data_IF_552723595179
#
_entry.id   IF_552723595179
#
_cell.length_a   1.000
_cell.length_b   1.000
_cell.length_c   1.000
_cell.angle_alpha   90.00
_cell.angle_beta   90.00
_cell.angle_gamma   90.00
#
_symmetry.space_group_name_H-M   'P 1'
#
loop_
_entity.id
_entity.type
_entity.pdbx_description
1 polymer ?
#
# COMPACT_ATOMS: atom_id res chain seq x y z
N UNK A 1 -15.66 27.94 -12.05
CA UNK A 1 -15.73 28.07 -10.92
C UNK A 1 -16.58 29.02 -9.64
N UNK A 2 -17.84 28.29 -10.22
CA UNK A 2 -18.62 29.01 -9.33
C UNK A 2 -18.97 28.14 -8.18
N UNK A 3 -18.15 27.32 -7.73
CA UNK A 3 -19.18 26.20 -6.43
C UNK A 3 -18.40 26.55 -5.49
N UNK A 4 -16.97 26.78 -5.75
CA UNK A 4 -16.04 27.12 -4.49
C UNK A 4 -16.72 28.71 -3.98
N UNK A 5 -17.06 29.48 -4.77
CA UNK A 5 -17.16 30.96 -4.49
C UNK A 5 -19.16 30.60 -3.74
N UNK A 6 -19.35 30.07 -4.52
CA UNK A 6 -20.81 29.55 -3.35
C UNK A 6 -20.55 28.34 -2.10
N UNK A 7 -19.70 28.00 -1.81
CA UNK A 7 -19.49 27.47 -1.06
C UNK A 7 -18.57 28.15 0.15
N UNK A 8 -18.00 28.93 -0.09
CA UNK A 8 -17.38 29.95 1.06
C UNK A 8 -18.50 31.38 1.41
N UNK A 9 -19.44 31.35 0.68
CA UNK A 9 -20.82 32.03 1.56
C UNK A 9 -21.47 30.92 2.39
N UNK A 10 -21.68 29.80 2.37
CA UNK A 10 -22.14 28.66 3.18
C UNK A 10 -21.46 28.14 4.00
N UNK A 11 -20.35 28.56 4.05
CA UNK A 11 -19.17 28.08 5.30
C UNK A 11 -19.04 29.30 5.99
N UNK A 12 -19.43 30.79 5.87
CA UNK A 12 -19.64 31.63 6.64
C UNK A 12 -21.04 31.37 7.41
N UNK A 13 -21.86 30.91 6.70
CA UNK A 13 -23.43 30.73 7.21
C UNK A 13 -23.35 29.55 8.50
N UNK A 14 -22.30 28.80 8.35
CA UNK A 14 -22.65 27.35 8.98
C UNK A 14 -21.29 27.46 10.21
N UNK A 15 -20.29 28.35 9.90
CA UNK A 15 -19.38 29.13 11.09
C UNK A 15 -20.60 29.48 11.96
N UNK A 16 -21.16 30.71 11.48
CA UNK A 16 -21.93 31.37 12.41
C UNK A 16 -22.83 30.40 13.18
N UNK A 17 -23.59 29.77 12.79
CA UNK A 17 -24.96 28.78 13.32
C UNK A 17 -23.94 27.65 14.18
N UNK A 18 -22.79 27.55 14.43
CA UNK A 18 -21.92 26.76 15.16
C UNK A 18 -21.07 27.79 16.59
N UNK A 19 -21.22 28.93 16.07
CA UNK A 19 -20.78 29.44 17.20
C UNK A 19 -22.10 30.17 18.02
N UNK A 20 -23.00 30.46 17.58
CA UNK A 20 -24.62 30.89 17.81
C UNK A 20 -25.14 29.39 18.88
N UNK A 21 -24.34 28.04 18.98
CA UNK A 21 -24.48 27.30 19.93
C UNK A 21 -23.72 26.81 21.00
N UNK A 22 -22.40 27.77 20.75
CA UNK A 22 -21.79 27.64 21.63
C UNK A 22 -20.69 26.70 21.83
N UNK A 23 -20.45 26.45 20.27
CA UNK A 23 -19.57 25.38 20.20
C UNK A 23 -18.40 25.80 19.36
N UNK A 24 -16.85 25.59 19.56
CA UNK A 24 -16.00 25.93 18.77
C UNK A 24 -16.02 25.18 17.19
N UNK A 25 -16.12 26.28 16.49
CA UNK A 25 -15.67 26.22 15.17
C UNK A 25 -14.36 26.28 14.36
N UNK A 26 -13.97 25.05 13.61
CA UNK A 26 -12.74 25.19 13.12
C UNK A 26 -12.49 26.07 11.85
N UNK A 27 -12.08 27.63 12.62
CA UNK A 27 -11.83 28.51 11.71
C UNK A 27 -10.95 28.66 10.71
N UNK A 28 -10.13 27.72 10.45
CA UNK A 28 -8.60 27.03 9.84
C UNK A 28 -9.43 26.24 8.74
N UNK A 29 -10.23 25.23 8.92
CA UNK A 29 -10.96 24.28 7.79
C UNK A 29 -11.41 25.21 6.58
N UNK A 30 -10.91 24.88 5.76
CA UNK A 30 -11.85 24.99 4.30
C UNK A 30 -12.95 24.58 3.98
N UNK A 31 -12.98 23.19 4.20
CA UNK A 31 -14.21 22.37 4.47
C UNK A 31 -14.95 22.31 5.39
N UNK A 32 -16.05 22.01 5.66
CA UNK A 32 -16.82 22.59 6.89
C UNK A 32 -18.04 20.95 6.61
N UNK A 33 -17.95 20.42 7.60
CA UNK A 33 -19.49 19.31 7.65
C UNK A 33 -20.19 19.96 7.95
N UNK A 34 -21.66 19.40 7.76
CA UNK A 34 -23.02 20.43 7.90
C UNK A 34 -23.29 20.76 9.54
N UNK A 35 -22.66 19.98 10.17
CA UNK A 35 -22.43 21.15 11.83
C UNK A 35 -21.63 22.09 12.28
N UNK A 36 -20.70 22.74 10.92
CA UNK A 36 -19.93 23.61 11.11
C UNK A 36 -18.52 23.02 11.58
N UNK A 37 -18.14 21.86 11.74
CA UNK A 37 -16.71 21.58 11.95
C UNK A 37 -16.32 20.91 11.12
N UNK A 38 -14.67 20.34 11.24
CA UNK A 38 -14.31 19.83 9.90
C UNK A 38 -14.33 19.06 9.13
N UNK A 39 -14.47 18.79 8.14
CA UNK A 39 -14.90 17.51 7.18
C UNK A 39 -14.02 16.74 7.24
N UNK A 40 -14.17 15.22 8.06
CA UNK A 40 -13.49 14.22 8.02
C UNK A 40 -13.09 13.41 6.49
N UNK A 41 -12.27 13.06 6.36
CA UNK A 41 -11.47 11.72 5.41
C UNK A 41 -12.66 10.89 5.04
N UNK A 42 -12.77 10.38 6.45
CA UNK A 42 -14.38 9.29 6.29
C UNK A 42 -16.00 10.11 6.31
N UNK A 43 -15.53 11.01 5.93
CA UNK A 43 -17.18 11.99 5.53
C UNK A 43 -17.29 12.23 3.84
N UNK A 44 -15.77 12.35 3.65
CA UNK A 44 -15.44 12.14 2.36
C UNK A 44 -15.86 10.85 1.07
N UNK A 45 -15.44 9.88 1.98
CA UNK A 45 -15.56 8.56 1.64
C UNK A 45 -16.98 8.07 1.09
N UNK A 46 -17.63 8.62 2.21
CA UNK A 46 -19.05 8.52 2.32
C UNK A 46 -20.09 9.27 1.20
N UNK A 47 -19.18 10.49 1.16
CA UNK A 47 -20.00 11.15 -0.04
C UNK A 47 -19.70 10.59 -1.34
N UNK A 48 -18.29 10.24 -1.61
CA UNK A 48 -18.03 9.49 -2.96
C UNK A 48 -18.55 8.51 -3.30
N UNK A 49 -19.40 7.52 -1.85
CA UNK A 49 -19.90 6.37 -2.15
C UNK A 49 -21.42 6.45 -2.27
N UNK A 50 -21.75 7.34 -1.53
CA UNK A 50 -23.07 8.31 -1.73
C UNK A 50 -23.56 8.23 -3.28
N UNK A 51 -22.82 9.50 -3.67
CA UNK A 51 -22.75 9.88 -5.23
C UNK A 51 -22.15 8.56 -6.31
N UNK A 52 -21.75 8.14 -6.16
CA UNK A 52 -21.26 7.30 -6.93
C UNK A 52 -22.22 5.97 -6.98
N UNK A 53 -22.70 5.49 -6.36
CA UNK A 53 -24.23 4.85 -6.27
C UNK A 53 -25.18 5.50 -7.13
N UNK A 54 -25.67 6.63 -6.75
CA UNK A 54 -27.05 7.39 -7.49
C UNK A 54 -26.11 7.55 -9.33
N UNK A 55 -25.18 7.73 -9.62
CA UNK A 55 -24.77 7.28 -10.84
C UNK A 55 -24.48 6.41 -11.59
N UNK A 56 -25.05 5.41 -10.35
CA UNK A 56 -25.24 3.93 -10.87
C UNK A 56 -23.67 3.45 -11.16
N UNK A 57 -22.76 4.11 -10.45
CA UNK A 57 -21.39 3.06 -10.47
C UNK A 57 -21.36 1.53 -9.37
N UNK A 58 -20.49 1.08 -9.73
CA UNK A 58 -20.03 0.15 -8.82
C UNK A 58 -20.24 0.17 -7.06
N UNK A 59 -20.37 -0.29 -6.01
CA UNK A 59 -20.64 -0.05 -4.86
C UNK A 59 -18.67 0.21 -4.15
N UNK A 60 -17.81 0.10 -4.84
CA UNK A 60 -16.63 -0.11 -4.83
C UNK A 60 -16.03 1.50 -5.05
N UNK A 61 -16.63 2.22 -5.22
CA UNK A 61 -15.70 3.60 -5.73
C UNK A 61 -15.63 4.60 -4.44
N UNK A 62 -14.26 4.66 -4.64
CA UNK A 62 -13.52 5.48 -3.27
C UNK A 62 -13.08 6.18 -3.64
N UNK A 63 -12.56 7.65 -2.96
CA UNK A 63 -11.70 8.56 -3.32
C UNK A 63 -10.24 7.77 -3.28
N UNK A 64 -9.41 6.66 -3.18
CA UNK A 64 -8.28 6.16 -3.18
C UNK A 64 -8.69 5.20 -4.80
N UNK A 65 -9.80 4.95 -4.75
CA UNK A 65 -9.74 4.15 -6.38
C UNK A 65 -10.01 4.87 -7.20
N UNK A 66 -10.42 5.87 -7.33
CA UNK A 66 -10.52 7.23 -8.29
C UNK A 66 -9.27 7.63 -8.47
N UNK A 67 -8.49 7.98 -7.44
CA UNK A 67 -6.54 8.29 -7.54
C UNK A 67 -6.30 7.22 -8.36
N UNK A 68 -6.19 6.12 -7.96
CA UNK A 68 -5.57 4.97 -8.43
C UNK A 68 -5.96 4.85 -10.49
N UNK A 69 -7.14 4.64 -10.52
CA UNK A 69 -7.99 4.73 -11.97
C UNK A 69 -6.88 6.18 -12.49
N UNK A 70 -7.16 6.92 -12.06
CA UNK A 70 -6.77 8.24 -12.91
C UNK A 70 -5.18 8.42 -13.36
N UNK A 71 -4.14 7.71 -11.96
CA UNK A 71 -2.82 7.16 -12.08
C UNK A 71 -2.58 6.26 -13.32
N UNK A 72 -3.72 5.47 -13.30
CA UNK A 72 -3.55 4.37 -14.33
C UNK A 72 -3.10 4.59 -15.53
N UNK A 73 -4.64 5.22 -15.74
CA UNK A 73 -4.89 5.68 -17.04
C UNK A 73 -3.69 7.01 -17.43
N UNK A 74 -3.15 7.80 -16.87
CA UNK A 74 -2.22 9.01 -17.26
C UNK A 74 -1.19 8.06 -17.06
N UNK A 75 -0.74 6.72 -16.71
CA UNK A 75 0.63 6.13 -17.56
C UNK A 75 0.57 5.29 -18.30
N UNK A 76 -0.64 4.42 -18.92
CA UNK A 76 -1.13 3.85 -20.04
C UNK A 76 -1.31 4.75 -21.27
N UNK A 77 -1.71 5.99 -21.10
CA UNK A 77 -1.70 6.77 -22.22
C UNK A 77 0.00 7.34 -22.46
N UNK A 78 1.22 6.84 -21.79
CA UNK A 78 1.98 7.21 -21.51
C UNK A 78 2.74 8.92 -21.06
N UNK A 79 1.76 9.35 -20.16
CA UNK A 79 2.18 10.29 -19.34
C UNK A 79 3.43 9.83 -18.41
N UNK A 80 4.54 10.75 -18.10
CA UNK A 80 5.98 10.73 -17.67
C UNK A 80 5.10 10.64 -16.38
N UNK A 81 6.06 9.83 -15.37
CA UNK A 81 5.88 9.54 -14.38
C UNK A 81 5.79 10.67 -12.66
N UNK A 82 6.78 11.29 -13.19
CA UNK A 82 7.18 12.61 -12.45
C UNK A 82 5.81 13.77 -12.47
N UNK A 83 5.56 13.76 -14.02
CA UNK A 83 4.23 14.32 -13.69
C UNK A 83 3.05 13.84 -13.28
N UNK A 84 2.84 12.53 -13.68
CA UNK A 84 1.66 11.66 -12.90
C UNK A 84 1.78 11.77 -11.00
N UNK A 85 3.05 12.09 -10.14
CA UNK A 85 2.97 11.73 -9.39
C UNK A 85 2.72 13.50 -8.82
N UNK A 86 3.10 14.79 -9.31
CA UNK A 86 2.85 15.82 -8.95
C UNK A 86 0.99 15.93 -9.34
N UNK A 87 0.63 15.44 -10.32
CA UNK A 87 -0.85 15.68 -10.65
C UNK A 87 -1.39 15.17 -9.93
N UNK A 88 -1.11 14.01 -9.23
CA UNK A 88 -1.84 13.38 -7.80
C UNK A 88 -1.58 13.83 -6.69
N UNK A 89 -0.86 14.64 -6.46
CA UNK A 89 -0.72 16.13 -5.07
C UNK A 89 -0.14 15.58 -4.19
N UNK A 90 1.33 14.79 -4.59
CA UNK A 90 2.07 14.39 -3.97
C UNK A 90 2.75 15.93 -3.13
N UNK A 91 1.85 16.83 -2.53
CA UNK A 91 2.28 18.32 -2.39
C UNK A 91 3.04 18.21 -0.47
N UNK A 92 3.73 16.80 -0.31
CA UNK A 92 4.77 16.40 0.30
C UNK A 92 5.70 15.19 0.01
N UNK A 93 6.96 15.13 -0.51
CA UNK A 93 7.91 14.43 -0.50
C UNK A 93 7.80 13.07 0.43
N UNK A 94 7.17 12.87 1.18
CA UNK A 94 7.17 12.21 2.49
C UNK A 94 5.97 11.34 3.15
N UNK A 95 5.66 10.57 2.07
CA UNK A 95 4.21 9.72 2.49
C UNK A 95 4.23 8.12 2.26
N UNK A 96 5.21 7.89 1.87
CA UNK A 96 6.15 6.31 1.73
C UNK A 96 7.64 6.28 2.86
N UNK A 97 7.29 6.40 4.04
CA UNK A 97 8.25 6.92 5.11
C UNK A 97 9.41 5.23 4.68
N UNK A 98 10.36 5.57 3.64
CA UNK A 98 11.57 4.88 3.48
C UNK A 98 11.91 5.61 4.83
N UNK A 99 12.71 5.03 5.64
CA UNK A 99 13.62 5.50 6.90
C UNK A 99 14.83 5.75 6.29
N UNK A 100 14.98 7.26 6.55
CA UNK A 100 16.02 7.96 6.28
C UNK A 100 16.68 7.21 4.07
N UNK A 101 15.69 6.97 3.46
CA UNK A 101 16.20 7.25 2.38
C UNK A 101 16.33 5.35 2.07
N UNK A 102 16.59 4.34 3.09
CA UNK A 102 16.88 2.44 2.78
C UNK A 102 15.58 2.38 2.75
N UNK A 103 15.18 0.90 2.34
CA UNK A 103 14.01 0.01 2.54
C UNK A 103 15.19 -1.27 2.87
N UNK A 104 13.69 -1.75 3.71
CA UNK A 104 14.36 -2.97 4.71
C UNK A 104 12.84 -4.29 3.52
N UNK A 105 13.46 -5.20 3.20
CA UNK A 105 11.97 -6.51 3.94
C UNK A 105 12.64 -7.32 4.37
N UNK A 106 12.01 -7.98 5.47
CA UNK A 106 11.80 -8.96 5.83
C UNK A 106 11.12 -10.56 5.80
N UNK A 107 11.58 -11.57 5.75
CA UNK A 107 10.67 -12.68 6.07
C UNK A 107 11.04 -13.71 7.11
N UNK A 108 10.39 -14.37 7.80
CA UNK A 108 10.25 -15.67 8.87
C UNK A 108 10.49 -16.75 7.82
N UNK A 109 11.00 -17.89 8.64
CA UNK A 109 11.40 -18.83 7.68
C UNK A 109 10.46 -20.12 8.26
N UNK A 110 9.22 -20.16 9.06
CA UNK A 110 8.75 -20.59 9.15
C UNK A 110 7.47 -21.67 7.74
N UNK A 111 7.58 -22.52 7.16
CA UNK A 111 6.37 -23.15 6.52
C UNK A 111 5.47 -24.42 7.47
N UNK A 112 4.28 -23.72 7.14
CA UNK A 112 3.43 -25.38 7.70
C UNK A 112 1.86 -25.61 6.70
N UNK A 113 2.07 -26.72 7.07
CA UNK A 113 1.27 -27.72 6.11
C UNK A 113 0.02 -28.01 7.35
N UNK A 114 -0.71 -27.02 7.37
CA UNK A 114 -2.00 -27.26 8.20
C UNK A 114 -1.30 -26.67 9.47
N UNK A 115 -1.90 -27.90 10.19
CA UNK A 115 -1.44 -27.47 11.57
C UNK A 115 0.21 -27.80 12.28
N UNK A 116 0.94 -28.55 11.33
CA UNK A 116 2.16 -28.95 11.01
C UNK A 116 3.00 -28.08 10.93
N UNK A 117 4.26 -27.47 11.45
CA UNK A 117 5.32 -27.10 11.08
C UNK A 117 6.44 -27.96 10.04
N UNK A 118 6.62 -27.80 8.67
CA UNK A 118 7.40 -28.50 7.72
C UNK A 118 8.83 -27.84 7.68
N UNK A 119 9.02 -27.10 7.76
CA UNK A 119 10.24 -26.43 7.90
C UNK A 119 10.25 -24.69 8.68
N UNK A 120 11.82 -24.48 9.31
CA UNK A 120 11.82 -23.38 10.07
C UNK A 120 12.77 -22.56 9.40
N UNK A 121 13.27 -22.65 8.26
CA UNK A 121 14.34 -21.94 7.67
C UNK A 121 14.14 -21.57 6.38
N UNK A 122 12.88 -21.08 5.87
CA UNK A 122 12.57 -20.96 4.38
C UNK A 122 12.97 -19.29 4.03
N UNK A 123 14.23 -19.70 2.64
CA UNK A 123 14.16 -18.07 1.97
C UNK A 123 13.01 -17.56 1.45
N UNK A 124 12.27 -16.55 1.94
CA UNK A 124 10.85 -16.06 1.32
C UNK A 124 11.52 -14.41 0.71
N UNK A 125 12.34 -14.48 1.20
CA UNK A 125 12.92 -12.43 0.97
C UNK A 125 14.00 -12.98 0.00
N UNK A 126 13.79 -12.15 -1.69
CA UNK A 126 14.76 -12.16 -2.48
C UNK A 126 15.29 -11.03 -3.38
N UNK A 127 16.57 -11.17 -3.67
CA UNK A 127 17.03 -10.19 -4.36
C UNK A 127 16.71 -10.35 -5.99
N UNK A 128 16.53 -9.57 -7.02
CA UNK A 128 16.51 -9.32 -8.19
C UNK A 128 16.53 -8.49 -9.12
N UNK A 129 16.85 -8.78 -9.90
CA UNK A 129 17.31 -7.28 -11.27
C UNK A 129 18.59 -6.69 -10.69
N UNK A 130 19.45 -7.66 -10.67
CA UNK A 130 20.84 -7.11 -10.40
C UNK A 130 21.21 -6.91 -8.80
N UNK A 131 20.03 -7.20 -8.02
CA UNK A 131 19.86 -6.52 -7.02
C UNK A 131 19.46 -5.64 -6.08
N UNK A 132 18.70 -4.56 -7.44
CA UNK A 132 18.03 -3.52 -7.14
C UNK A 132 16.63 -3.57 -7.11
N UNK A 133 16.32 -4.48 -7.19
CA UNK A 133 14.97 -5.14 -6.50
C UNK A 133 14.84 -6.13 -5.71
N UNK A 134 13.84 -5.87 -4.45
CA UNK A 134 14.03 -6.89 -3.44
C UNK A 134 12.34 -7.68 -3.49
N UNK A 135 12.31 -8.76 -3.31
CA UNK A 135 10.81 -9.26 -3.07
C UNK A 135 10.49 -10.51 -2.28
N UNK A 136 9.33 -10.20 -1.92
CA UNK A 136 8.73 -11.15 -0.56
C UNK A 136 7.70 -11.89 -1.17
N UNK A 137 7.34 -13.27 -0.57
CA UNK A 137 6.11 -13.81 -1.41
C UNK A 137 5.70 -14.60 -0.11
N UNK A 138 4.19 -14.94 0.20
CA UNK A 138 3.10 -15.76 1.33
C UNK A 138 2.37 -16.23 0.26
N UNK A 139 3.01 -17.37 0.37
CA UNK A 139 2.27 -18.76 0.05
C UNK A 139 2.81 -20.05 -0.15
N UNK A 140 2.79 -20.70 -0.95
CA UNK A 140 3.59 -21.98 -1.28
C UNK A 140 4.86 -21.51 -1.76
N UNK A 141 6.01 -22.24 -1.36
CA UNK A 141 7.44 -22.29 -2.05
C UNK A 141 7.46 -22.14 -3.78
N UNK A 142 6.79 -23.20 -4.09
CA UNK A 142 6.53 -23.60 -5.37
C UNK A 142 6.23 -22.04 -6.78
N UNK A 143 5.20 -22.03 -6.13
CA UNK A 143 4.76 -20.86 -6.77
C UNK A 143 5.30 -18.96 -6.53
N UNK A 144 6.02 -19.25 -5.20
CA UNK A 144 6.92 -17.86 -5.43
C UNK A 144 8.04 -18.24 -6.54
N UNK A 145 8.72 -19.48 -6.67
CA UNK A 145 9.43 -19.45 -7.53
C UNK A 145 9.16 -19.00 -8.87
N UNK A 146 8.12 -19.27 -9.46
CA UNK A 146 7.13 -19.69 -10.53
C UNK A 146 6.93 -17.86 -10.47
N UNK A 147 6.95 -16.85 -9.70
CA UNK A 147 6.53 -15.65 -9.79
C UNK A 147 7.42 -14.64 -9.95
N UNK A 148 8.77 -15.05 -8.81
CA UNK A 148 9.91 -14.88 -9.09
C UNK A 148 10.44 -14.55 -10.17
N UNK A 149 10.63 -15.72 -11.03
CA UNK A 149 10.48 -15.88 -12.13
C UNK A 149 10.44 -15.14 -13.31
N UNK A 150 8.92 -14.86 -13.46
CA UNK A 150 8.31 -14.61 -13.99
C UNK A 150 8.40 -12.80 -14.04
N UNK A 151 8.54 -11.95 -12.60
CA UNK A 151 8.87 -11.25 -12.06
C UNK A 151 10.69 -10.17 -13.07
N UNK A 152 11.54 -11.05 -12.97
CA UNK A 152 12.83 -10.79 -12.83
C UNK A 152 12.39 -10.87 -14.58
N UNK A 153 12.05 -11.39 -15.71
CA UNK A 153 11.75 -11.83 -16.55
C UNK A 153 11.03 -10.35 -17.13
N UNK A 154 10.08 -9.78 -16.40
CA UNK A 154 9.57 -8.49 -17.01
C UNK A 154 10.49 -7.59 -16.49
N UNK A 155 11.24 -7.49 -15.06
CA UNK A 155 12.17 -6.36 -15.16
C UNK A 155 13.50 -6.23 -15.95
N UNK A 156 14.02 -7.49 -16.58
CA UNK A 156 14.61 -7.15 -17.77
C UNK A 156 14.00 -6.56 -18.85
N UNK A 157 12.77 -7.04 -19.14
CA UNK A 157 11.98 -6.56 -20.13
C UNK A 157 12.04 -5.28 -20.24
N UNK A 158 11.99 -4.21 -19.02
CA UNK A 158 11.28 -2.92 -19.00
C UNK A 158 12.68 -2.76 -18.52
N UNK A 159 13.42 -3.05 -18.29
CA UNK A 159 15.07 -2.50 -17.81
C UNK A 159 14.73 -1.49 -16.09
N UNK A 160 14.57 -2.47 -15.33
CA UNK A 160 14.19 -2.53 -14.21
C UNK A 160 13.13 -1.03 -13.75
N UNK A 161 12.52 -0.81 -14.48
CA UNK A 161 11.06 -0.19 -14.37
C UNK A 161 9.90 -1.28 -12.97
N UNK A 162 10.16 -1.21 -12.01
CA UNK A 162 9.32 -2.16 -10.58
C UNK A 162 7.71 -1.64 -11.08
N UNK A 163 7.19 -0.33 -11.40
CA UNK A 163 6.04 -0.49 -11.66
C UNK A 163 5.76 -0.62 -13.06
N UNK A 164 6.07 -0.53 -14.05
CA UNK A 164 5.83 -1.35 -15.29
C UNK A 164 5.88 -2.89 -15.47
N UNK A 165 6.89 -3.51 -14.52
CA UNK A 165 7.14 -4.84 -14.32
C UNK A 165 5.72 -5.29 -13.67
N UNK A 166 6.22 -5.04 -12.70
CA UNK A 166 4.61 -4.59 -11.81
C UNK A 166 3.50 -5.37 -12.58
N UNK A 167 2.73 -3.90 -13.23
CA UNK A 167 1.60 -4.05 -13.34
C UNK A 167 1.64 -5.24 -14.51
N UNK A 168 2.70 -5.75 -15.28
CA UNK A 168 2.91 -6.69 -16.87
C UNK A 168 2.50 -8.05 -16.25
N UNK A 169 3.52 -8.24 -14.59
CA UNK A 169 3.23 -9.34 -14.37
C UNK A 169 1.72 -9.75 -13.39
N UNK A 170 1.14 -8.48 -12.83
CA UNK A 170 -0.30 -8.59 -12.61
C UNK A 170 -1.34 -9.46 -13.32
N UNK A 171 -1.22 -8.80 -14.88
CA UNK A 171 -1.81 -9.01 -16.20
C UNK A 171 -1.47 -10.39 -16.15
N UNK A 172 -0.17 -11.03 -16.23
CA UNK A 172 0.31 -12.40 -16.94
C UNK A 172 -0.64 -13.22 -15.66
N UNK A 173 -0.56 -12.86 -13.99
CA UNK A 173 -0.78 -13.55 -13.59
C UNK A 173 -2.37 -13.79 -13.60
N UNK A 174 -3.25 -12.90 -12.78
CA UNK A 174 -4.66 -12.80 -13.58
C UNK A 174 -4.96 -13.96 -15.15
N UNK A 175 -4.42 -13.89 -15.74
CA UNK A 175 -4.64 -14.42 -17.07
C UNK A 175 -3.86 -15.82 -17.13
N UNK A 176 -3.25 -16.27 -15.85
CA UNK A 176 -3.07 -17.93 -16.06
C UNK A 176 -4.20 -18.32 -15.23
N UNK A 177 -4.21 -19.24 -15.94
CA UNK A 177 -5.65 -20.21 -15.00
C UNK A 177 -5.02 -20.75 -14.00
N UNK A 178 -3.88 -21.30 -13.49
CA UNK A 178 -3.39 -22.12 -12.56
C UNK A 178 -2.98 -20.63 -11.03
N UNK A 179 -2.42 -19.94 -11.67
CA UNK A 179 -1.62 -19.18 -10.83
C UNK A 179 -2.94 -18.37 -10.55
N UNK A 180 -4.09 -17.95 -10.96
CA UNK A 180 -5.18 -16.67 -10.82
C UNK A 180 -5.86 -17.28 -9.59
N UNK A 181 -5.72 -18.54 -9.03
CA UNK A 181 -5.92 -18.84 -7.86
C UNK A 181 -5.18 -19.27 -6.72
N UNK A 182 -4.12 -18.72 -6.68
CA UNK A 182 -3.37 -18.61 -5.34
C UNK A 182 -3.81 -17.39 -4.35
N UNK A 183 -4.50 -18.24 -3.45
CA UNK A 183 -4.33 -16.62 -2.48
C UNK A 183 -3.06 -15.85 -1.80
N UNK A 184 -2.06 -16.08 -2.49
CA UNK A 184 -0.86 -15.46 -2.80
C UNK A 184 -0.83 -14.17 -2.95
N UNK A 185 0.65 -13.35 -2.37
CA UNK A 185 0.15 -11.97 -2.58
C UNK A 185 2.33 -12.03 -2.34
N UNK A 186 2.41 -11.16 -3.27
CA UNK A 186 3.91 -10.57 -3.60
C UNK A 186 4.00 -9.46 -3.53
N UNK A 187 5.10 -9.07 -2.72
CA UNK A 187 5.72 -7.83 -2.55
C UNK A 187 6.77 -7.73 -3.48
N UNK A 188 7.23 -6.46 -4.15
CA UNK A 188 8.21 -5.71 -4.74
C UNK A 188 8.48 -4.49 -4.08
N UNK A 189 9.72 -4.39 -4.10
CA UNK A 189 10.36 -2.59 -3.80
C UNK A 189 11.37 -2.91 -4.10
N UNK A 190 11.32 -1.26 -4.99
CA UNK A 190 13.14 -1.00 -5.09
C UNK A 190 13.52 0.69 -4.28
N UNK A 191 14.35 1.74 -4.82
CA UNK A 191 15.27 2.69 -3.65
C UNK A 191 13.49 3.78 -4.20
N UNK A 192 12.95 3.95 -5.03
CA UNK A 192 11.48 4.35 -5.22
C UNK A 192 10.28 4.24 -4.44
N UNK A 193 9.85 2.93 -5.63
CA UNK A 193 8.52 2.18 -5.57
C UNK A 193 8.53 0.51 -4.45
N UNK A 194 6.79 0.91 -4.05
CA UNK A 194 6.83 -0.33 -3.14
C UNK A 194 5.54 -0.74 -3.98
N UNK A 195 5.50 -2.35 -3.90
CA UNK A 195 4.18 -2.63 -4.75
C UNK A 195 3.83 -4.09 -4.00
N UNK A 196 2.46 -4.39 -3.35
CA UNK A 196 1.81 -5.55 -3.24
C UNK A 196 0.96 -5.93 -4.54
N UNK A 197 1.67 -7.58 -5.01
CA UNK A 197 0.94 -7.70 -6.18
C UNK A 197 -0.08 -9.07 -5.50
N UNK A 198 -1.19 -9.08 -6.73
CA UNK A 198 -2.44 -10.25 -5.91
C UNK A 198 -2.62 -11.34 -7.50
N UNK A 199 -3.08 -12.41 -7.21
CA UNK A 199 -3.57 -13.34 -8.38
C UNK A 199 -5.02 -12.53 -9.11
N UNK A 200 -5.18 -11.88 -8.57
CA UNK A 200 -6.67 -10.94 -9.19
C UNK A 200 -6.08 -10.09 -10.30
N UNK A 201 -4.41 -9.57 -10.07
CA UNK A 201 -4.01 -8.45 -10.84
C UNK A 201 -4.71 -7.47 -10.01
N UNK A 202 -4.38 -7.08 -9.06
CA UNK A 202 -4.01 -5.64 -8.69
C UNK A 202 -2.89 -5.77 -8.06
N UNK A 203 -2.33 -3.93 -8.14
CA UNK A 203 -0.97 -3.66 -7.90
C UNK A 203 -1.41 -2.51 -6.96
N UNK A 204 -0.92 -2.81 -5.89
CA UNK A 204 -1.18 -1.27 -4.63
C UNK A 204 0.05 -1.45 -4.33
N UNK A 205 0.20 -0.18 -3.95
CA UNK A 205 0.98 0.92 -2.92
C UNK A 205 0.26 1.14 -2.00
N UNK A 206 1.09 0.89 -1.04
CA UNK A 206 0.28 1.34 0.85
C UNK A 206 0.76 2.51 0.78
N UNK A 207 -0.47 3.29 1.59
CA UNK A 207 0.05 4.58 2.22
C UNK A 207 0.92 4.35 3.59
N UNK A 208 2.04 5.36 3.98
CA UNK A 208 2.29 5.03 5.29
C UNK A 208 3.43 4.09 5.02
N UNK A 209 4.19 3.86 4.19
CA UNK A 209 5.13 3.14 4.19
C UNK A 209 6.22 2.04 4.88
N UNK A 210 4.95 1.11 5.52
CA UNK A 210 4.84 -0.55 5.66
C UNK A 210 3.85 -1.31 5.08
N UNK A 211 4.45 -2.40 4.52
CA UNK A 211 3.99 -3.11 3.80
C UNK A 211 4.24 -5.04 4.91
N UNK A 212 3.19 -5.51 4.94
CA UNK A 212 3.15 -7.10 5.63
C UNK A 212 2.13 -7.83 5.01
N UNK A 213 2.64 -9.09 5.00
CA UNK A 213 1.87 -10.18 4.03
C UNK A 213 2.20 -11.55 4.62
N UNK A 214 0.93 -12.60 4.29
CA UNK A 214 0.85 -13.81 5.28
C UNK A 214 0.03 -13.77 6.37
N UNK A 215 0.76 -15.36 6.96
CA UNK A 215 -0.24 -15.30 8.18
C UNK A 215 0.27 -14.18 9.34
N UNK A 216 1.52 -14.45 9.71
CA UNK A 216 1.56 -13.19 10.85
C UNK A 216 1.76 -11.72 10.22
N UNK A 217 1.25 -11.35 9.05
CA UNK A 217 1.06 -10.11 8.65
C UNK A 217 1.14 -8.71 9.21
N UNK A 218 -0.33 -9.11 9.42
CA UNK A 218 -1.23 -8.13 10.30
C UNK A 218 -0.27 -7.36 11.90
N UNK A 219 -0.03 -8.33 12.62
CA UNK A 219 1.02 -8.16 13.61
C UNK A 219 2.27 -7.50 13.49
N UNK A 220 3.32 -7.79 12.62
CA UNK A 220 4.19 -7.29 12.03
C UNK A 220 3.82 -6.04 11.63
N UNK A 221 2.83 -5.54 10.63
CA UNK A 221 2.36 -4.56 10.55
C UNK A 221 2.26 -3.64 11.22
N UNK A 222 1.15 -3.93 12.53
CA UNK A 222 0.61 -3.16 13.47
C UNK A 222 1.78 -2.70 14.48
N UNK A 223 2.84 -3.84 14.91
CA UNK A 223 4.18 -3.17 15.18
C UNK A 223 5.22 -2.60 14.54
N UNK A 224 5.10 -2.51 13.12
CA UNK A 224 6.19 -1.74 12.21
C UNK A 224 5.51 -0.25 12.41
N UNK A 225 4.40 -0.05 11.99
CA UNK A 225 3.80 1.21 12.09
C UNK A 225 4.01 1.85 13.28
N UNK A 226 3.55 1.57 14.82
CA UNK A 226 3.65 2.21 15.77
C UNK A 226 5.30 2.31 15.98
N UNK A 227 6.41 1.43 15.63
CA UNK A 227 7.45 1.90 15.82
C UNK A 227 8.14 2.88 14.90
N UNK A 228 7.75 2.83 13.52
CA UNK A 228 7.97 3.84 12.79
C UNK A 228 7.65 5.31 13.13
N UNK A 229 6.32 5.45 14.10
CA UNK A 229 5.61 6.98 14.41
C UNK A 229 6.37 6.99 15.76
N UNK A 230 7.05 5.81 16.19
CA UNK A 230 7.04 6.23 17.79
C UNK A 230 8.85 5.99 18.07
N UNK A 231 10.00 6.15 16.98
CA UNK A 231 11.12 5.47 17.56
C UNK A 231 12.20 6.52 16.54
N UNK A 232 13.61 6.08 17.20
CA UNK A 232 14.31 6.45 15.68
C UNK A 232 15.09 5.19 15.36
N UNK A 233 14.65 4.10 15.36
CA UNK A 233 14.91 2.66 14.59
C UNK A 233 14.99 2.72 13.19
N UNK A 234 15.81 2.26 12.82
CA UNK A 234 16.38 2.05 11.18
C UNK A 234 15.10 0.92 10.29
N UNK A 235 15.01 1.33 9.10
CA UNK A 235 14.68 0.39 8.60
C UNK A 235 14.60 -1.37 8.42
N UNK A 236 15.93 -1.45 8.93
CA UNK A 236 15.95 -2.80 8.98
C UNK A 236 15.82 -3.17 10.64
N UNK A 237 15.92 -2.15 11.66
CA UNK A 237 16.09 -2.86 13.03
C UNK A 237 13.90 -2.80 13.52
N UNK A 238 13.26 -2.07 12.57
CA UNK A 238 11.75 -1.81 12.69
C UNK A 238 11.25 -3.07 11.91
N UNK A 239 12.17 -3.77 10.73
CA UNK A 239 11.26 -4.67 10.02
C UNK A 239 11.85 -6.31 10.89
N UNK A 240 13.06 -6.51 11.82
CA UNK A 240 13.10 -6.90 12.85
C UNK A 240 12.54 -8.03 13.65
N UNK A 241 12.27 -6.55 14.60
CA UNK A 241 11.51 -6.38 15.57
C UNK A 241 9.89 -6.59 15.67
N UNK A 242 9.13 -5.64 14.17
CA UNK A 242 7.93 -6.28 14.03
C UNK A 242 7.73 -7.59 13.60
N UNK A 243 9.08 -8.32 13.22
CA UNK A 243 8.52 -9.98 12.93
C UNK A 243 8.85 -10.94 13.85
N UNK A 244 9.63 -10.41 15.26
CA UNK A 244 9.82 -10.57 16.32
C UNK A 244 8.12 -10.61 17.01
N UNK A 245 7.71 -9.62 17.32
CA UNK A 245 6.79 -9.71 17.76
C UNK A 245 5.73 -10.04 17.04
N UNK A 246 6.06 -10.55 15.99
CA UNK A 246 4.64 -11.40 14.97
C UNK A 246 4.96 -12.38 15.57
N UNK A 247 6.25 -13.60 15.53
CA UNK A 247 6.21 -14.26 15.93
C UNK A 247 6.09 -15.08 17.68
N UNK A 248 6.03 -14.16 18.24
CA UNK A 248 5.58 -14.52 19.40
C UNK A 248 4.39 -14.37 19.72
N UNK A 249 3.23 -13.93 18.76
CA UNK A 249 1.90 -13.72 18.58
C UNK A 249 1.22 -14.79 17.81
N UNK A 250 1.55 -15.07 16.33
CA UNK A 250 1.20 -16.13 15.13
C UNK A 250 1.80 -17.16 15.21
N UNK A 251 0.86 -18.20 15.53
CA UNK A 251 1.86 -20.20 15.37
C UNK A 251 2.38 -20.17 13.98
N UNK A 252 1.62 -19.21 13.13
CA UNK A 252 2.21 -19.74 11.75
C UNK A 252 3.49 -18.49 11.34
N UNK A 253 4.33 -18.43 12.23
CA UNK A 253 5.72 -17.09 12.62
C UNK A 253 6.54 -17.88 13.04
N UNK A 254 7.83 -18.23 12.76
CA UNK A 254 8.74 -17.97 13.85
C UNK A 254 9.56 -16.73 14.12
N UNK A 255 11.31 -16.92 14.54
CA UNK A 255 12.26 -16.23 14.91
C UNK A 255 13.16 -16.48 13.71
N UNK A 256 13.03 -17.37 12.82
CA UNK A 256 14.06 -17.45 11.86
C UNK A 256 13.82 -16.18 10.72
N UNK A 257 14.04 -15.23 11.00
CA UNK A 257 14.87 -14.02 10.20
C UNK A 257 15.36 -13.83 9.35
N UNK A 258 15.15 -13.80 7.78
CA UNK A 258 16.12 -13.11 6.60
C UNK A 258 15.79 -11.90 6.42
N UNK A 259 16.64 -11.02 6.03
CA UNK A 259 16.39 -9.70 5.88
C UNK A 259 17.47 -9.06 4.57
N UNK A 260 16.58 -8.20 3.63
CA UNK A 260 17.65 -7.71 2.88
C UNK A 260 17.43 -6.07 2.82
N UNK A 261 18.51 -5.23 1.94
CA UNK A 261 18.37 -3.51 2.04
C UNK A 261 18.62 -3.07 1.03
N UNK A 262 17.92 -1.80 0.62
CA UNK A 262 18.55 -1.16 -0.63
C UNK A 262 18.75 0.30 0.10
#
# INVERSE_FOLDING_TARGET
MNAIRNWLKQRETLLLERLVRQRGGDEKALFLNGRGGRLSTRSVERLVKFYGERVGLPQIVTPHALRHSFATHLLEMGADMRSVQELLGHASLSSTQRRDGRVAIAGDGQVSLGNTVMKHQAQKVRRLYHGAVITGFAGATADAFTLYDRLEQKLEQYKGNLMRAAVELAKDWRMDKMLRRLEAMLIAVDKENSFVLTGTGDVIEPDGGVIAIGSGGPYAQAAALALLENSDLSAEEICRIALEIAGRICVYTNNSITLETL
#
